data_IF_728615627100
#
_entry.id   IF_728615627100
#
_cell.length_a   1.000
_cell.length_b   1.000
_cell.length_c   1.000
_cell.angle_alpha   90.00
_cell.angle_beta   90.00
_cell.angle_gamma   90.00
#
_symmetry.space_group_name_H-M   'P 1'
#
loop_
_entity.id
_entity.type
_entity.pdbx_description
1 polymer ?
#
# COMPACT_ATOMS: atom_id res chain seq x y z
N UNK A 1 33.79 -19.81 10.55
CA UNK A 1 32.01 -20.70 10.39
C UNK A 1 31.25 -18.99 10.68
N UNK A 2 31.66 -18.33 10.12
CA UNK A 2 30.43 -16.93 10.54
C UNK A 2 29.27 -17.19 10.31
N UNK A 3 28.46 -17.26 11.34
CA UNK A 3 27.20 -16.84 11.28
C UNK A 3 26.72 -15.87 10.33
N UNK A 4 26.68 -15.47 9.09
CA UNK A 4 26.35 -14.23 8.57
C UNK A 4 25.66 -14.83 8.16
N UNK A 5 24.21 -14.09 8.20
CA UNK A 5 23.24 -13.95 7.16
C UNK A 5 21.46 -14.26 7.73
N UNK A 6 21.18 -14.37 8.90
CA UNK A 6 19.75 -13.95 9.27
C UNK A 6 19.56 -12.59 9.72
N UNK A 7 20.43 -12.03 8.44
CA UNK A 7 18.82 -10.80 8.03
C UNK A 7 18.03 -10.88 6.87
N UNK A 8 17.30 -12.28 6.98
CA UNK A 8 15.80 -12.66 6.66
C UNK A 8 15.06 -11.21 7.45
N UNK A 9 15.49 -10.21 7.02
CA UNK A 9 14.20 -9.29 7.34
C UNK A 9 12.97 -9.56 6.80
N UNK A 10 12.28 -9.86 8.19
CA UNK A 10 10.84 -10.01 8.48
C UNK A 10 9.97 -9.55 7.39
N UNK A 11 9.66 -10.33 6.22
CA UNK A 11 9.48 -9.51 5.02
C UNK A 11 7.54 -9.41 5.70
N UNK A 12 7.06 -8.37 5.91
CA UNK A 12 5.79 -7.89 6.49
C UNK A 12 4.82 -9.12 5.56
N UNK A 13 4.39 -10.00 5.71
CA UNK A 13 3.89 -11.52 6.01
C UNK A 13 3.51 -11.95 7.00
N UNK A 14 2.33 -11.69 7.19
CA UNK A 14 1.20 -12.37 7.11
C UNK A 14 0.13 -11.26 7.23
N UNK A 15 -0.07 -10.11 7.99
CA UNK A 15 -0.62 -9.17 8.01
C UNK A 15 -0.72 -7.76 7.72
N UNK A 16 -1.18 -7.85 6.75
CA UNK A 16 -1.44 -6.70 5.59
C UNK A 16 -1.18 -5.30 6.56
N UNK A 17 -0.58 -4.34 6.26
CA UNK A 17 -0.49 -3.19 6.36
C UNK A 17 -1.83 -2.19 6.96
N UNK A 18 -2.04 -1.54 7.93
CA UNK A 18 -3.24 -1.08 8.30
C UNK A 18 -2.98 0.40 7.60
N UNK A 19 -3.94 1.35 7.25
CA UNK A 19 -3.90 2.35 6.24
C UNK A 19 -3.74 3.27 7.05
N UNK A 20 -3.38 3.54 8.15
CA UNK A 20 -2.44 5.10 8.79
C UNK A 20 -0.96 4.13 8.39
N UNK A 21 -0.77 3.20 8.64
CA UNK A 21 0.50 2.74 8.34
C UNK A 21 1.23 2.45 7.00
N UNK A 22 0.30 2.48 5.94
CA UNK A 22 0.86 2.92 4.45
C UNK A 22 0.45 4.18 4.47
N UNK A 23 0.10 4.79 4.49
CA UNK A 23 -0.06 6.23 4.95
C UNK A 23 0.94 7.26 4.93
N UNK A 24 1.77 6.62 6.34
CA UNK A 24 2.93 7.22 6.58
C UNK A 24 3.87 6.96 5.62
N UNK A 25 4.09 5.60 5.23
CA UNK A 25 4.80 4.94 4.33
C UNK A 25 5.28 5.45 3.35
N UNK A 26 3.86 6.35 2.82
CA UNK A 26 4.17 7.06 1.37
C UNK A 26 3.99 8.39 1.17
N UNK A 27 3.99 8.89 2.84
CA UNK A 27 3.75 10.24 2.78
C UNK A 27 2.43 10.98 2.04
N UNK A 28 1.40 9.96 2.08
CA UNK A 28 0.07 10.50 1.59
C UNK A 28 -1.16 10.54 3.02
N UNK A 29 -2.33 10.85 2.65
CA UNK A 29 -3.11 11.57 3.60
C UNK A 29 -4.06 9.94 3.14
N UNK A 30 -4.29 9.36 5.06
CA UNK A 30 -5.02 8.11 4.66
C UNK A 30 -6.46 8.56 4.30
N UNK A 31 -7.12 9.33 3.73
CA UNK A 31 -8.39 10.23 2.90
C UNK A 31 -7.99 10.11 1.60
N UNK A 32 -6.30 9.87 1.15
CA UNK A 32 -6.53 10.00 -0.65
C UNK A 32 -6.20 8.16 -0.35
N UNK A 33 -5.91 7.60 0.16
CA UNK A 33 -5.46 6.06 -0.04
C UNK A 33 -7.28 5.14 -0.03
N UNK A 34 -7.87 5.96 0.90
CA UNK A 34 -9.67 5.70 0.51
C UNK A 34 -10.15 6.33 -0.19
N UNK A 35 -10.13 7.40 -1.11
CA UNK A 35 -10.64 7.37 -2.43
C UNK A 35 -10.02 7.11 -3.71
N UNK A 36 -8.61 6.50 -3.19
CA UNK A 36 -8.24 5.91 -4.88
C UNK A 36 -8.99 4.38 -4.65
N UNK A 37 -9.01 3.49 -3.22
CA UNK A 37 -9.63 1.77 -2.93
C UNK A 37 -11.15 1.95 -3.88
N UNK A 38 -11.79 3.83 -3.61
CA UNK A 38 -13.41 3.93 -3.86
C UNK A 38 -13.38 3.58 -4.90
N UNK A 39 -12.59 4.64 -5.63
CA UNK A 39 -12.73 5.17 -6.99
C UNK A 39 -12.19 4.22 -8.40
N UNK A 40 -11.46 3.79 -7.54
CA UNK A 40 -9.82 3.09 -8.59
C UNK A 40 -10.10 1.57 -8.56
N UNK A 41 -10.66 0.93 -7.22
CA UNK A 41 -10.70 -0.56 -6.77
C UNK A 41 -9.24 -0.66 -6.30
N UNK A 42 -8.00 0.32 -6.11
CA UNK A 42 -7.07 -0.08 -5.81
C UNK A 42 -6.89 -0.03 -4.54
N UNK A 43 -7.63 -1.45 -3.65
CA UNK A 43 -7.52 -1.19 -2.35
C UNK A 43 -7.70 -3.07 -2.17
N UNK A 44 -6.96 -3.53 -0.74
CA UNK A 44 -7.11 -4.63 -0.61
C UNK A 44 -8.19 -5.54 -0.71
N UNK A 45 -8.05 -6.41 -0.83
CA UNK A 45 -8.72 -7.50 -1.29
C UNK A 45 -9.67 -8.66 -0.36
N UNK A 46 -9.01 -8.32 0.43
CA UNK A 46 -9.46 -8.84 1.85
C UNK A 46 -10.15 -7.77 2.60
N UNK A 47 -11.25 -7.35 2.22
CA UNK A 47 -12.20 -7.16 3.17
C UNK A 47 -12.90 -8.48 3.85
N UNK A 48 -12.16 -8.32 4.93
CA UNK A 48 -13.01 -8.96 6.06
C UNK A 48 -13.32 -8.39 6.85
N UNK A 49 -14.82 -8.80 6.83
CA UNK A 49 -16.00 -8.14 7.61
C UNK A 49 -16.05 -8.07 8.99
N UNK A 50 -15.37 -6.43 8.96
CA UNK A 50 -15.66 -5.53 10.59
C UNK A 50 -14.53 -5.53 10.99
N UNK A 51 -13.21 -5.93 10.19
CA UNK A 51 -12.03 -5.33 10.33
C UNK A 51 -11.25 -4.44 9.94
N UNK A 52 -10.00 -3.92 10.01
CA UNK A 52 -9.73 -3.00 9.94
C UNK A 52 -9.16 -3.22 8.35
N UNK A 53 -9.07 -2.56 7.36
CA UNK A 53 -8.63 -3.36 6.29
C UNK A 53 -7.11 -3.47 5.75
N UNK A 54 -6.32 -4.34 5.69
CA UNK A 54 -5.30 -4.75 5.62
C UNK A 54 -4.67 -4.34 4.14
N UNK A 55 -3.71 -3.76 4.10
CA UNK A 55 -2.81 -3.87 2.81
C UNK A 55 -1.71 -4.65 2.73
N UNK A 56 -2.05 -5.57 1.55
CA UNK A 56 -0.69 -6.54 1.44
C UNK A 56 0.46 -5.42 0.65
N UNK A 57 1.62 -6.34 0.53
CA UNK A 57 3.06 -5.76 -0.18
C UNK A 57 2.40 -5.33 -1.85
N UNK A 58 1.72 -6.03 -2.39
CA UNK A 58 1.21 -6.05 -3.41
C UNK A 58 0.31 -4.50 -3.86
N UNK A 59 -0.63 -4.59 -2.90
CA UNK A 59 -1.40 -3.32 -2.86
C UNK A 59 -0.21 -1.90 -2.87
N UNK A 60 0.07 -1.87 -1.80
CA UNK A 60 1.63 -0.74 -1.35
C UNK A 60 2.31 -0.80 -2.46
N UNK A 61 2.72 -1.83 -3.62
CA UNK A 61 3.39 -1.41 -4.65
C UNK A 61 2.79 -0.97 -5.54
N UNK A 62 1.24 -1.05 -5.86
CA UNK A 62 0.52 -0.15 -6.84
C UNK A 62 0.42 0.94 -6.40
N UNK A 63 0.52 1.15 -5.20
CA UNK A 63 -0.24 2.86 -4.30
C UNK A 63 1.08 3.70 -4.62
N UNK A 64 2.50 2.75 -4.62
CA UNK A 64 3.73 3.65 -5.01
C UNK A 64 3.62 3.95 -6.21
N UNK A 65 3.73 3.14 -7.43
CA UNK A 65 3.34 3.64 -9.02
C UNK A 65 2.38 4.48 -9.00
N UNK A 66 1.24 4.61 -8.33
CA UNK A 66 0.45 5.55 -8.34
C UNK A 66 0.82 7.15 -7.66
N UNK A 67 1.69 6.82 -6.43
CA UNK A 67 2.50 7.77 -5.90
C UNK A 67 3.52 8.70 -6.82
N UNK A 68 3.78 8.05 -7.67
CA UNK A 68 5.12 7.93 -8.41
C UNK A 68 4.43 8.75 -9.79
N UNK A 69 3.77 8.51 -9.95
CA UNK A 69 2.96 8.93 -11.68
C UNK A 69 2.18 10.12 -11.08
N UNK A 70 1.72 10.40 -10.06
CA UNK A 70 0.78 11.77 -9.36
C UNK A 70 1.44 12.43 -9.18
N UNK A 71 3.24 12.55 -8.41
CA UNK A 71 4.07 13.49 -8.68
C UNK A 71 4.83 13.94 -9.86
N UNK A 72 4.57 12.88 -10.90
CA UNK A 72 5.23 13.29 -12.03
C UNK A 72 4.55 14.28 -12.83
N UNK A 73 2.63 14.59 -12.18
CA UNK A 73 2.06 15.22 -12.69
C UNK A 73 1.26 14.88 -13.30
N UNK A 74 0.87 13.10 -13.36
CA UNK A 74 -0.24 12.77 -13.97
C UNK A 74 -1.55 12.51 -13.11
N UNK A 75 -2.24 13.37 -13.24
CA UNK A 75 -4.19 12.85 -12.46
C UNK A 75 -3.79 11.78 -12.24
N UNK A 76 -4.63 11.52 -10.89
CA UNK A 76 -4.59 9.79 -9.92
C UNK A 76 -5.64 9.60 -10.95
N UNK A 77 -6.35 9.66 -11.58
CA UNK A 77 -7.57 8.50 -12.45
C UNK A 77 -6.49 8.10 -13.53
N UNK A 78 -5.31 8.75 -14.30
CA UNK A 78 -4.58 8.07 -15.42
C UNK A 78 -3.66 7.24 -14.66
N UNK A 79 -2.94 7.78 -13.48
CA UNK A 79 -2.67 6.87 -12.80
C UNK A 79 -3.11 5.61 -12.30
N UNK A 80 -4.45 5.43 -12.34
CA UNK A 80 -5.15 4.37 -11.89
C UNK A 80 -5.28 3.35 -13.37
N UNK A 81 -5.14 3.56 -14.04
CA UNK A 81 -5.50 2.52 -15.81
C UNK A 81 -4.07 2.18 -15.68
#
# INVERSE_FOLDING_TARGET
>A
MDPTGDLLLESPADGGLTTGAVARLLGVAPTTLRSWDRRYGIGPAAREDGRHRRWTGADIAALRHMCALTSAGLPPAEAAR
#
